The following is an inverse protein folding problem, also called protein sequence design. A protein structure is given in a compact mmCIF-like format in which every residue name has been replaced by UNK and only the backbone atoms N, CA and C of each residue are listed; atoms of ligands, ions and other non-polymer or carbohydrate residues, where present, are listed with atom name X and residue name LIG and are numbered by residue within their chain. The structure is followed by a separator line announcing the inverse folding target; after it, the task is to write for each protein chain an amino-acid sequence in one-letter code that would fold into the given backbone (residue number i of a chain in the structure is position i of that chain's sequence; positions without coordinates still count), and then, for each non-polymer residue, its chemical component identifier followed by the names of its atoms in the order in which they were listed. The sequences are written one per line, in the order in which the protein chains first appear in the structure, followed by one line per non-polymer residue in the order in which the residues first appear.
data_IF_402317246148
#
_entry.id   IF_402317246148
#
_cell.length_a   1.000
_cell.length_b   1.000
_cell.length_c   1.000
_cell.angle_alpha   90.00
_cell.angle_beta   90.00
_cell.angle_gamma   90.00
#
_symmetry.space_group_name_H-M   'P 1'
#
loop_
_entity.id
_entity.type
_entity.pdbx_description
1 polymer ?
#
# COMPACT_ATOMS: atom_id res chain seq x y z
N UNK A 1 -34.92 3.17 6.51
CA UNK A 1 -35.90 2.30 6.91
C UNK A 1 -35.51 0.79 7.74
N UNK A 2 -36.31 0.45 8.40
CA UNK A 2 -36.45 -0.49 8.94
C UNK A 2 -35.99 -2.13 7.61
N UNK A 3 -35.32 -2.74 8.18
CA UNK A 3 -35.49 -4.13 7.28
C UNK A 3 -36.77 -4.69 7.13
N UNK A 4 -37.39 -5.04 6.12
CA UNK A 4 -38.54 -5.54 5.74
C UNK A 4 -38.41 -7.05 4.96
N UNK A 5 -38.97 -8.14 5.16
CA UNK A 5 -39.02 -9.41 4.66
C UNK A 5 -39.22 -9.58 3.10
N UNK A 6 -38.70 -8.07 2.40
CA UNK A 6 -38.21 -8.16 0.88
C UNK A 6 -37.25 -7.81 1.13
N UNK A 7 -36.52 -7.23 1.86
CA UNK A 7 -35.18 -6.70 2.06
C UNK A 7 -34.18 -8.02 1.76
N UNK A 8 -32.87 -7.42 1.10
CA UNK A 8 -31.87 -8.18 0.91
C UNK A 8 -31.45 -8.86 2.68
N UNK A 9 -31.12 -9.87 2.59
CA UNK A 9 -30.49 -10.26 4.03
C UNK A 9 -29.52 -9.48 4.11
N UNK A 10 -29.06 -9.52 5.82
CA UNK A 10 -27.71 -8.67 6.27
C UNK A 10 -26.66 -9.93 6.38
N UNK A 11 -27.11 -11.33 5.90
CA UNK A 11 -26.18 -12.12 5.67
C UNK A 11 -24.87 -12.18 4.82
N UNK A 12 -25.39 -11.56 3.53
CA UNK A 12 -24.61 -10.84 2.49
C UNK A 12 -24.96 -12.67 1.32
N UNK A 13 -25.99 -13.03 1.53
CA UNK A 13 -26.40 -14.41 0.80
C UNK A 13 -26.80 -13.96 -1.05
N UNK A 14 -26.82 -12.34 -0.81
CA UNK A 14 -27.68 -12.18 -1.90
C UNK A 14 -29.58 -12.77 -2.48
N UNK A 15 -30.22 -13.04 -1.08
CA UNK A 15 -31.34 -13.72 -0.79
C UNK A 15 -32.14 -12.66 -0.12
N UNK A 16 -33.39 -12.48 -0.54
CA UNK A 16 -34.12 -11.74 0.39
C UNK A 16 -34.48 -12.14 2.15
N UNK A 17 -34.84 -11.40 3.03
CA UNK A 17 -34.93 -11.85 4.52
C UNK A 17 -35.56 -13.23 4.70
N UNK A 18 -37.17 -12.95 3.39
CA UNK A 18 -37.82 -14.23 4.09
C UNK A 18 -37.27 -15.70 3.28
N UNK A 19 -36.71 -15.47 2.38
CA UNK A 19 -35.92 -16.76 2.24
C UNK A 19 -34.93 -17.33 2.55
N UNK A 20 -33.83 -16.75 3.61
CA UNK A 20 -32.86 -17.08 4.04
C UNK A 20 -32.47 -16.50 5.97
N UNK A 21 -33.40 -15.39 6.41
CA UNK A 21 -33.36 -15.67 7.65
C UNK A 21 -34.33 -15.27 8.26
N UNK A 22 -35.49 -16.06 7.77
CA UNK A 22 -36.72 -15.76 7.78
C UNK A 22 -37.30 -16.16 9.86
N UNK A 23 -36.57 -16.82 10.05
CA UNK A 23 -36.73 -17.44 11.52
C UNK A 23 -36.23 -16.46 12.62
N UNK A 24 -35.40 -15.53 11.77
CA UNK A 24 -34.73 -14.43 12.98
C UNK A 24 -35.14 -13.30 12.79
N UNK A 25 -36.15 -13.12 11.53
CA UNK A 25 -37.25 -11.57 11.31
C UNK A 25 -36.53 -10.75 12.30
N UNK A 26 -37.99 -11.00 13.10
CA UNK A 26 -37.99 -10.25 14.35
C UNK A 26 -36.81 -9.67 14.81
N UNK A 27 -35.94 -10.32 15.53
CA UNK A 27 -34.61 -10.15 15.85
C UNK A 27 -33.96 -9.02 14.84
N UNK A 28 -34.00 -9.49 13.75
CA UNK A 28 -33.05 -8.61 12.62
C UNK A 28 -34.05 -7.43 12.79
N UNK A 29 -35.05 -6.99 12.51
CA UNK A 29 -35.46 -5.51 12.60
C UNK A 29 -35.49 -5.24 13.89
N UNK A 30 -34.93 -5.67 14.92
CA UNK A 30 -34.80 -5.25 16.25
C UNK A 30 -33.31 -4.11 16.03
N UNK A 31 -32.53 -5.24 15.91
CA UNK A 31 -30.62 -5.03 16.04
C UNK A 31 -30.59 -3.70 14.48
N UNK A 32 -31.74 -3.68 13.74
CA UNK A 32 -31.62 -2.86 12.68
C UNK A 32 -31.61 -1.79 13.20
N UNK A 33 -33.29 -1.40 14.03
CA UNK A 33 -33.47 -0.02 14.84
C UNK A 33 -32.32 0.14 15.70
N UNK A 34 -31.60 -0.56 16.53
CA UNK A 34 -30.71 -0.11 17.32
C UNK A 34 -29.07 -0.18 16.70
N UNK A 35 -28.53 -0.26 15.95
CA UNK A 35 -27.89 0.30 14.41
C UNK A 35 -28.34 1.48 13.88
N UNK A 36 -29.68 1.39 13.49
CA UNK A 36 -29.87 3.33 12.84
C UNK A 36 -30.12 4.29 14.18
N UNK A 37 -30.46 3.91 15.13
CA UNK A 37 -29.93 4.30 16.18
C UNK A 37 -28.83 4.49 16.94
N UNK A 38 -27.93 4.04 16.69
CA UNK A 38 -26.01 4.09 17.09
C UNK A 38 -25.98 3.64 18.65
N UNK A 39 -26.77 2.97 18.97
CA UNK A 39 -27.22 2.09 20.01
C UNK A 39 -26.34 0.53 20.20
N UNK A 40 -24.89 0.52 19.83
CA UNK A 40 -24.13 -0.05 19.64
C UNK A 40 -23.56 -0.88 20.64
N UNK A 41 -23.79 -0.81 21.74
CA UNK A 41 -22.92 -1.46 22.64
C UNK A 41 -24.00 -2.59 23.16
N UNK A 42 -25.72 -1.43 23.68
CA UNK A 42 -26.72 -2.64 23.83
C UNK A 42 -26.73 -3.04 22.43
N UNK A 43 -26.98 -3.14 21.31
CA UNK A 43 -26.98 -4.34 19.86
C UNK A 43 -25.74 -5.08 20.01
N UNK A 44 -25.16 -5.04 20.62
CA UNK A 44 -23.59 -6.16 21.09
C UNK A 44 -24.29 -6.94 21.84
N UNK A 45 -25.06 -6.37 22.89
CA UNK A 45 -25.31 -7.31 24.33
C UNK A 45 -26.75 -8.15 23.49
N UNK A 46 -26.98 -7.67 22.88
CA UNK A 46 -28.52 -8.16 22.03
C UNK A 46 -28.50 -8.92 21.14
N UNK A 47 -27.69 -8.92 20.48
CA UNK A 47 -27.08 -9.85 19.62
C UNK A 47 -26.81 -11.32 20.20
N UNK A 48 -25.81 -10.80 21.05
CA UNK A 48 -25.24 -12.09 22.22
C UNK A 48 -26.44 -12.97 22.20
N UNK A 49 -27.33 -12.54 23.48
CA UNK A 49 -28.37 -13.18 23.88
C UNK A 49 -29.33 -14.01 22.94
N UNK A 50 -29.03 -13.42 21.76
CA UNK A 50 -29.85 -14.25 20.52
C UNK A 50 -29.10 -14.95 19.78
N UNK A 51 -27.45 -15.21 19.94
CA UNK A 51 -26.53 -16.25 19.95
C UNK A 51 -26.45 -17.29 20.92
N UNK A 52 -26.96 -16.87 22.09
CA UNK A 52 -27.04 -18.02 22.96
C UNK A 52 -28.37 -19.30 22.93
N UNK A 53 -29.22 -19.01 22.03
CA UNK A 53 -30.14 -19.19 21.84
C UNK A 53 -30.41 -20.77 20.68
N UNK A 54 -30.48 -21.52 20.83
CA UNK A 54 -30.53 -23.30 19.92
C UNK A 54 -29.18 -23.05 19.46
N UNK A 55 -29.18 -22.84 17.87
CA UNK A 55 -28.16 -22.78 16.50
C UNK A 55 -27.85 -21.63 16.26
N UNK A 56 -28.26 -20.77 17.24
CA UNK A 56 -27.53 -19.45 16.65
C UNK A 56 -26.47 -18.47 16.30
N UNK A 57 -25.83 -19.36 17.03
CA UNK A 57 -23.93 -18.92 17.18
C UNK A 57 -23.40 -19.13 15.94
N UNK A 58 -23.95 -19.53 15.35
CA UNK A 58 -23.01 -19.96 14.12
C UNK A 58 -23.89 -19.05 12.78
N UNK A 59 -24.91 -18.26 12.69
CA UNK A 59 -25.67 -17.63 11.97
C UNK A 59 -25.32 -16.67 11.25
N UNK A 60 -24.73 -16.60 10.16
CA UNK A 60 -24.05 -15.13 9.18
C UNK A 60 -24.92 -14.06 9.47
N UNK A 61 -25.76 -13.95 9.69
CA UNK A 61 -26.28 -12.55 10.03
C UNK A 61 -26.31 -12.44 11.08
N UNK A 62 -26.62 -12.80 11.86
CA UNK A 62 -26.01 -12.29 13.45
C UNK A 62 -24.32 -11.94 13.83
N UNK A 63 -23.46 -12.44 13.06
CA UNK A 63 -22.19 -12.35 12.90
C UNK A 63 -21.95 -11.47 12.16
N UNK A 64 -22.53 -11.19 10.82
CA UNK A 64 -22.03 -9.92 10.21
C UNK A 64 -23.08 -8.23 11.12
N UNK A 65 -23.71 -8.51 11.33
CA UNK A 65 -24.40 -7.49 12.57
C UNK A 65 -23.91 -7.25 14.01
N UNK A 66 -22.91 -8.40 14.38
CA UNK A 66 -22.15 -7.95 15.18
C UNK A 66 -20.90 -7.51 15.06
N UNK A 67 -20.72 -7.84 13.67
CA UNK A 67 -19.33 -6.94 13.56
C UNK A 67 -19.45 -5.21 13.21
N UNK A 68 -20.67 -4.85 13.06
CA UNK A 68 -20.96 -3.43 12.38
C UNK A 68 -21.41 -2.95 13.88
N UNK A 69 -22.05 -3.64 14.67
CA UNK A 69 -22.16 -3.49 16.00
C UNK A 69 -21.19 -3.02 17.10
N UNK A 70 -20.10 -3.99 16.67
CA UNK A 70 -18.56 -3.20 17.62
C UNK A 70 -17.53 -2.56 16.64
N UNK A 71 -18.04 -2.72 15.21
CA UNK A 71 -16.92 -1.25 14.79
C UNK A 71 -17.81 -0.07 15.35
N UNK A 72 -19.19 0.24 15.45
CA UNK A 72 -19.64 1.21 15.78
C UNK A 72 -19.85 1.71 17.27
N UNK A 73 -19.39 0.81 18.02
CA UNK A 73 -18.59 0.83 19.38
C UNK A 73 -17.17 0.95 19.70
N UNK A 74 -16.81 1.00 18.23
CA UNK A 74 -14.91 0.62 18.48
C UNK A 74 -14.28 -0.12 19.62
N UNK A 75 -15.01 -1.27 19.74
CA UNK A 75 -14.79 -2.64 20.44
C UNK A 75 -13.50 -3.31 19.42
N UNK A 76 -12.48 -2.44 19.18
CA UNK A 76 -11.22 -3.33 18.07
C UNK A 76 -10.94 -4.54 18.10
N UNK A 77 -10.69 -5.29 19.62
CA UNK A 77 -10.29 -6.67 19.82
C UNK A 77 -11.55 -7.41 19.89
N UNK A 78 -12.69 -7.08 20.08
CA UNK A 78 -13.49 -8.17 20.11
C UNK A 78 -14.19 -8.13 18.74
N UNK A 79 -13.95 -7.21 17.67
CA UNK A 79 -14.15 -7.08 16.12
C UNK A 79 -13.48 -8.14 15.68
N UNK A 80 -11.85 -7.77 15.90
CA UNK A 80 -10.95 -8.64 15.18
C UNK A 80 -11.62 -10.27 15.43
N UNK A 81 -12.10 -10.74 16.88
CA UNK A 81 -12.08 -12.23 17.41
C UNK A 81 -13.09 -12.46 16.76
N UNK A 82 -14.51 -11.59 16.57
CA UNK A 82 -15.78 -11.65 15.79
C UNK A 82 -15.59 -11.82 14.43
N UNK A 83 -14.51 -11.32 13.79
CA UNK A 83 -14.31 -11.24 12.68
C UNK A 83 -13.99 -12.55 11.77
N UNK A 84 -12.62 -13.26 12.70
CA UNK A 84 -11.91 -14.47 12.34
C UNK A 84 -12.87 -15.69 12.84
N UNK A 85 -13.39 -15.45 13.75
CA UNK A 85 -14.29 -16.60 14.17
C UNK A 85 -16.29 -16.62 12.82
N UNK A 86 -16.15 -15.49 12.94
CA UNK A 86 -16.96 -15.68 11.26
C UNK A 86 -16.49 -16.07 10.05
N UNK A 87 -15.40 -15.77 9.76
CA UNK A 87 -14.51 -16.26 8.39
C UNK A 87 -14.29 -17.80 8.82
N UNK A 88 -14.12 -18.26 9.77
CA UNK A 88 -13.71 -19.71 9.87
C UNK A 88 -15.27 -20.94 10.12
N UNK A 89 -16.04 -20.21 10.08
CA UNK A 89 -17.77 -20.46 9.59
C UNK A 89 -17.69 -20.59 8.70
N UNK A 90 -17.45 -19.13 7.89
CA UNK A 90 -18.39 -18.95 6.62
C UNK A 90 -17.04 -18.29 5.78
N UNK A 91 -16.34 -19.42 5.08
CA UNK A 91 -14.80 -19.25 4.30
C UNK A 91 -15.13 -18.43 3.02
N UNK A 92 -16.20 -18.55 2.69
CA UNK A 92 -16.68 -17.93 1.26
C UNK A 92 -17.50 -16.94 1.28
N UNK A 93 -17.87 -16.40 2.31
CA UNK A 93 -18.99 -15.03 2.81
C UNK A 93 -18.40 -13.98 2.85
N UNK A 94 -18.58 -13.38 1.92
CA UNK A 94 -18.03 -11.80 1.28
C UNK A 94 -18.10 -11.18 2.62
N UNK A 95 -18.98 -10.96 3.60
CA UNK A 95 -18.69 -9.77 4.61
C UNK A 95 -17.72 -10.65 5.58
N UNK A 96 -17.93 -11.76 6.02
CA UNK A 96 -16.69 -12.20 7.17
C UNK A 96 -15.29 -12.17 6.44
N UNK A 97 -15.18 -12.22 4.68
CA UNK A 97 -13.89 -11.80 3.75
C UNK A 97 -13.49 -10.38 4.18
N UNK A 98 -14.94 -9.52 3.98
CA UNK A 98 -14.25 -7.78 3.48
C UNK A 98 -14.05 -7.21 5.36
N UNK A 99 -14.73 -7.91 6.42
CA UNK A 99 -14.18 -8.13 7.96
C UNK A 99 -13.27 -8.21 8.66
N UNK A 100 -12.90 -9.39 8.07
CA UNK A 100 -11.36 -9.82 8.41
C UNK A 100 -10.28 -9.38 7.61
N UNK A 101 -10.58 -9.01 6.51
CA UNK A 101 -9.40 -7.94 5.52
C UNK A 101 -9.34 -6.28 6.21
N UNK A 102 -10.40 -5.87 6.91
CA UNK A 102 -10.64 -4.70 7.61
C UNK A 102 -9.15 -4.75 8.85
N UNK A 103 -9.85 -6.02 9.87
CA UNK A 103 -9.00 -6.34 11.00
C UNK A 103 -7.76 -6.67 10.88
N UNK A 104 -6.97 -6.46 9.95
CA UNK A 104 -5.53 -7.21 9.79
C UNK A 104 -4.76 -6.30 8.95
N UNK A 105 -5.54 -5.85 7.60
CA UNK A 105 -4.83 -4.86 7.14
C UNK A 105 -4.04 -3.64 7.78
N UNK A 106 -4.39 -3.35 8.92
CA UNK A 106 -3.57 -2.31 9.45
C UNK A 106 -1.88 -2.50 10.00
N UNK A 107 -1.77 -3.86 10.02
CA UNK A 107 -0.77 -4.81 10.31
C UNK A 107 -0.09 -5.48 9.36
N UNK A 108 -1.36 -5.98 8.26
CA UNK A 108 -0.35 -6.67 6.99
C UNK A 108 -0.94 -6.48 6.24
N UNK A 109 -0.94 -5.12 5.00
CA UNK A 109 -1.77 -4.81 3.64
C UNK A 109 -2.18 -5.88 2.98
N UNK A 110 -1.04 -6.36 2.96
CA UNK A 110 -0.89 -7.74 1.57
C UNK A 110 -1.61 -8.83 2.01
N UNK A 111 -1.68 -9.33 3.17
CA UNK A 111 -2.65 -10.28 3.90
C UNK A 111 -4.01 -9.93 3.87
N UNK A 112 -4.19 -8.73 4.57
CA UNK A 112 -5.85 -7.69 4.18
C UNK A 112 -5.95 -8.04 2.64
N UNK A 113 -5.28 -7.92 1.77
CA UNK A 113 -5.34 -7.28 0.53
C UNK A 113 -5.89 -8.94 -0.33
N UNK A 114 -5.31 -9.76 0.12
CA UNK A 114 -5.89 -11.10 -0.40
C UNK A 114 -7.08 -11.59 -0.24
N UNK A 115 -7.41 -11.49 1.17
CA UNK A 115 -8.89 -11.84 2.19
C UNK A 115 -10.13 -10.64 1.19
N UNK A 116 -9.74 -9.47 1.20
CA UNK A 116 -10.55 -8.63 0.05
C UNK A 116 -10.43 -9.32 -1.16
N UNK A 117 -9.70 -9.41 -1.90
CA UNK A 117 -9.69 -9.46 -3.41
C UNK A 117 -10.69 -11.42 -3.36
N UNK A 118 -10.64 -11.89 -2.16
CA UNK A 118 -11.72 -12.99 -2.07
C UNK A 118 -12.91 -12.57 -2.19
N UNK A 119 -13.08 -11.59 -1.48
CA UNK A 119 -14.30 -11.10 -1.10
C UNK A 119 -15.01 -10.69 -1.97
N UNK A 120 -14.38 -9.65 -2.76
CA UNK A 120 -14.99 -9.32 -4.42
C UNK A 120 -15.22 -10.51 -5.18
N UNK A 121 -14.48 -11.74 -5.09
CA UNK A 121 -14.66 -12.92 -5.86
C UNK A 121 -16.42 -13.69 -5.23
N UNK A 122 -16.43 -13.15 -4.35
CA UNK A 122 -17.43 -14.20 -3.71
C UNK A 122 -18.81 -12.88 -3.75
N UNK A 123 -18.55 -11.91 -3.68
CA UNK A 123 -19.63 -10.43 -4.35
C UNK A 123 -20.34 -10.81 -5.78
N UNK A 124 -19.73 -11.62 -6.65
CA UNK A 124 -20.03 -11.50 -8.01
C UNK A 124 -20.87 -10.46 -8.48
N UNK A 125 -19.84 -9.46 -8.53
CA UNK A 125 -20.37 -7.68 -8.82
C UNK A 125 -21.60 -7.30 -7.89
N UNK A 126 -21.60 -7.56 -6.93
CA UNK A 126 -23.09 -8.07 -5.82
C UNK A 126 -22.27 -7.41 -4.60
N UNK A 127 -21.58 -6.13 -4.36
CA UNK A 127 -20.61 -5.71 -3.44
C UNK A 127 -21.65 -5.11 -1.88
N UNK A 128 -21.28 -6.01 -1.07
CA UNK A 128 -22.33 -5.42 0.26
C UNK A 128 -21.40 -4.09 0.77
N UNK A 129 -22.15 -3.52 1.74
CA UNK A 129 -21.31 -2.25 2.33
C UNK A 129 -20.45 -2.31 3.11
N UNK A 130 -19.90 -3.63 3.52
CA UNK A 130 -18.57 -4.08 4.34
C UNK A 130 -17.54 -4.17 3.31
N UNK A 131 -18.23 -4.72 2.17
CA UNK A 131 -17.27 -4.98 1.44
C UNK A 131 -16.63 -3.28 0.34
N UNK A 132 -17.51 -2.38 0.37
CA UNK A 132 -16.94 -1.07 -0.31
C UNK A 132 -16.31 -0.66 1.14
N UNK A 133 -16.24 -0.91 2.17
CA UNK A 133 -15.64 -0.44 3.38
C UNK A 133 -14.06 -0.73 3.08
N UNK A 134 -14.30 -2.15 2.75
CA UNK A 134 -12.91 -2.98 2.74
C UNK A 134 -12.18 -2.25 1.45
N UNK A 135 -12.70 -2.32 0.57
CA UNK A 135 -12.27 -1.69 -0.69
C UNK A 135 -11.70 -0.17 -0.37
N UNK A 136 -12.39 0.82 -0.15
CA UNK A 136 -11.93 1.60 0.52
C UNK A 136 -10.67 2.16 1.26
N UNK A 137 -10.60 1.08 2.35
CA UNK A 137 -9.41 0.67 3.11
C UNK A 137 -8.50 0.26 2.26
N UNK A 138 -8.45 -0.60 1.64
CA UNK A 138 -7.42 -1.05 0.50
C UNK A 138 -6.97 -0.30 -0.17
N UNK A 139 -7.23 0.42 -0.66
CA UNK A 139 -7.46 1.77 -2.01
C UNK A 139 -5.65 2.39 -0.71
N UNK A 140 -6.31 2.83 0.17
CA UNK A 140 -5.81 3.59 0.95
C UNK A 140 -4.00 3.60 1.54
N UNK A 141 -4.17 1.92 1.79
CA UNK A 141 -2.85 1.04 2.51
C UNK A 141 -2.22 0.97 1.35
N UNK A 142 -2.90 0.51 0.15
CA UNK A 142 -2.20 -0.19 -1.05
C UNK A 142 -1.45 1.24 -1.35
N UNK A 143 -1.73 2.60 -1.89
CA UNK A 143 -1.09 3.69 -2.02
C UNK A 143 -0.07 3.56 -0.84
N UNK A 144 -0.67 3.93 0.54
CA UNK A 144 0.63 4.16 1.77
C UNK A 144 2.17 3.02 1.20
N UNK A 145 1.71 1.59 1.19
CA UNK A 145 2.85 0.62 0.87
C UNK A 145 3.36 0.36 -0.63
N UNK A 146 3.06 1.22 -1.09
CA UNK A 146 3.67 1.00 -2.64
C UNK A 146 3.06 0.31 -3.56
N UNK A 147 1.72 0.50 -3.41
CA UNK A 147 0.97 -0.76 -4.36
C UNK A 147 0.07 0.42 -5.43
N UNK A 148 0.72 0.90 -6.53
CA UNK A 148 -0.13 2.26 -7.04
C UNK A 148 -1.29 2.06 -8.05
N UNK A 149 -0.94 0.64 -8.43
CA UNK A 149 -1.53 -0.08 -9.95
C UNK A 149 -3.00 -0.41 -8.84
N UNK A 150 -3.19 -1.46 -7.72
CA UNK A 150 -4.35 -1.55 -7.48
C UNK A 150 -4.72 -0.80 -6.65
N UNK A 151 -4.10 0.40 -5.93
CA UNK A 151 -4.68 1.47 -5.14
C UNK A 151 -5.66 2.23 -6.31
N UNK A 152 -5.18 3.10 -7.43
CA UNK A 152 -5.72 3.49 -8.19
C UNK A 152 -7.08 3.03 -8.69
N UNK A 153 -6.58 1.48 -9.46
CA UNK A 153 -7.96 0.91 -9.90
C UNK A 153 -9.10 0.61 -8.67
N UNK A 154 -8.87 0.45 -7.28
CA UNK A 154 -9.78 0.52 -6.18
C UNK A 154 -10.29 1.86 -6.01
N UNK A 155 -9.49 3.09 -6.30
CA UNK A 155 -9.96 4.35 -6.15
C UNK A 155 -10.76 5.11 -7.03
N UNK A 156 -10.97 4.77 -8.30
CA UNK A 156 -11.23 4.81 -9.76
C UNK A 156 -12.74 4.24 -9.27
N UNK A 157 -13.30 3.20 -8.94
CA UNK A 157 -14.06 2.11 -8.74
C UNK A 157 -14.80 3.06 -7.50
N UNK A 158 -14.29 3.32 -6.52
CA UNK A 158 -14.51 4.47 -5.55
C UNK A 158 -15.30 5.37 -6.11
N UNK A 159 -14.66 6.36 -6.70
CA UNK A 159 -15.11 7.64 -7.27
C UNK A 159 -16.24 7.28 -8.32
N UNK A 160 -16.29 6.29 -9.23
CA UNK A 160 -17.36 5.72 -10.29
C UNK A 160 -18.80 5.73 -9.50
N UNK A 161 -18.79 4.91 -8.33
CA UNK A 161 -20.27 4.72 -7.48
C UNK A 161 -20.12 6.10 -6.28
N UNK A 162 -19.00 7.23 -5.89
CA UNK A 162 -19.68 8.15 -5.40
C UNK A 162 -20.27 9.17 -6.28
N UNK A 163 -19.68 9.15 -7.76
CA UNK A 163 -20.07 10.27 -8.58
C UNK A 163 -18.97 11.50 -8.18
N UNK A 164 -17.58 11.29 -7.43
CA UNK A 164 -16.76 12.32 -6.97
C UNK A 164 -15.57 11.82 -7.43
N UNK A 165 -15.07 12.35 -8.14
CA UNK A 165 -13.50 12.25 -8.61
C UNK A 165 -12.36 13.38 -7.96
N UNK A 166 -12.67 13.79 -6.64
CA UNK A 166 -11.63 14.38 -5.81
C UNK A 166 -10.62 13.07 -5.62
N UNK A 167 -10.49 12.03 -5.36
CA UNK A 167 -9.80 11.39 -4.80
C UNK A 167 -8.82 11.04 -6.06
N UNK A 168 -9.73 10.67 -6.73
CA UNK A 168 -8.61 10.44 -8.50
C UNK A 168 -8.14 11.24 -8.97
N UNK A 169 -8.19 12.39 -8.70
CA UNK A 169 -7.29 13.92 -9.06
C UNK A 169 -6.18 14.21 -8.12
N UNK A 170 -6.53 13.43 -7.27
CA UNK A 170 -5.42 13.73 -6.11
C UNK A 170 -4.47 13.10 -6.35
N UNK A 171 -4.86 11.43 -6.98
CA UNK A 171 -3.54 10.41 -6.95
C UNK A 171 -3.01 10.91 -8.63
N UNK A 172 -3.96 11.13 -9.25
CA UNK A 172 -2.98 11.66 -10.66
C UNK A 172 -1.96 13.19 -10.91
N UNK A 173 -2.34 14.00 -9.38
CA UNK A 173 -1.15 14.24 -9.48
C UNK A 173 0.00 14.01 -8.50
N UNK A 174 0.16 12.60 -7.53
CA UNK A 174 1.08 12.41 -6.85
C UNK A 174 2.29 12.08 -7.72
N UNK A 175 3.24 13.07 -7.64
CA UNK A 175 4.48 12.85 -8.20
C UNK A 175 5.49 11.74 -7.52
N UNK A 176 4.94 11.44 -6.24
CA UNK A 176 5.79 10.17 -5.87
C UNK A 176 5.66 9.16 -6.48
N UNK A 177 4.54 8.56 -7.34
CA UNK A 177 4.46 7.49 -8.12
C UNK A 177 4.47 7.95 -9.62
N UNK A 178 5.91 7.01 -10.24
CA UNK A 178 5.89 7.26 -11.50
C UNK A 178 4.87 7.24 -12.59
N UNK A 179 4.83 7.88 -13.80
CA UNK A 179 3.61 8.68 -14.27
C UNK A 179 3.21 6.83 -15.36
N UNK A 180 4.11 5.87 -15.31
CA UNK A 180 3.30 4.88 -16.31
C UNK A 180 2.67 3.92 -15.06
N UNK A 181 3.06 3.87 -13.77
CA UNK A 181 2.27 3.19 -12.70
C UNK A 181 1.02 4.14 -12.69
N UNK A 182 0.80 5.61 -12.32
CA UNK A 182 -0.17 6.26 -12.03
C UNK A 182 -1.20 6.00 -13.38
N UNK A 183 -0.84 6.37 -14.53
CA UNK A 183 -1.73 6.56 -15.63
C UNK A 183 -2.94 5.59 -15.73
N UNK A 184 -3.73 5.74 -16.86
CA UNK A 184 -5.05 4.55 -16.94
C UNK A 184 -3.92 3.54 -17.87
N UNK A 185 -4.36 2.13 -17.26
CA UNK A 185 -3.53 0.82 -17.59
C UNK A 185 -4.49 0.30 -18.01
N UNK A 186 -5.20 0.62 -19.81
CA UNK A 186 -6.15 0.11 -20.38
C UNK A 186 -5.56 -1.88 -21.03
N UNK A 187 -6.65 -2.24 -20.76
CA UNK A 187 -6.43 -3.82 -20.71
C UNK A 187 -6.54 -3.75 -22.37
N UNK A 188 -5.59 -4.77 -22.96
CA UNK A 188 -5.81 -4.71 -24.71
C UNK A 188 -7.10 -5.71 -25.27
N UNK A 189 -7.50 -5.69 -26.14
CA UNK A 189 -8.57 -6.63 -26.42
C UNK A 189 -7.98 -7.73 -27.69
N UNK A 190 -8.91 -8.96 -27.71
CA UNK A 190 -8.10 -10.11 -28.64
C UNK A 190 -8.45 -9.49 -30.01
N UNK A 191 -7.66 -9.98 -31.01
CA UNK A 191 -7.78 -10.30 -32.17
C UNK A 191 -9.34 -10.82 -33.00
N UNK A 192 -9.73 -10.52 -33.79
CA UNK A 192 -10.78 -10.89 -34.29
C UNK A 192 -11.21 -12.21 -34.96
N UNK A 193 -9.86 -12.83 -35.02
CA UNK A 193 -10.34 -13.96 -35.98
C UNK A 193 -9.25 -14.94 -35.22
N UNK A 194 -9.01 -14.59 -34.11
CA UNK A 194 -8.26 -15.25 -32.81
C UNK A 194 -9.22 -17.08 -32.16
N UNK A 195 -8.93 -18.28 -32.50
CA UNK A 195 -9.62 -18.85 -32.01
C UNK A 195 -9.56 -18.78 -30.45
N UNK A 196 -8.79 -18.13 -29.63
CA UNK A 196 -9.04 -18.02 -28.73
C UNK A 196 -10.00 -16.70 -27.93
N UNK A 197 -10.19 -16.07 -28.88
CA UNK A 197 -11.22 -14.44 -28.64
C UNK A 197 -12.41 -15.13 -27.72
N UNK A 198 -13.29 -15.69 -27.39
CA UNK A 198 -14.19 -16.02 -26.93
C UNK A 198 -13.98 -16.65 -24.99
N UNK A 199 -12.99 -16.83 -25.00
CA UNK A 199 -12.25 -17.27 -24.12
C UNK A 199 -11.57 -16.10 -23.11
N UNK A 200 -11.00 -15.45 -24.40
CA UNK A 200 -10.25 -14.44 -23.89
C UNK A 200 -11.13 -13.51 -23.13
N UNK A 201 -12.31 -12.99 -24.26
CA UNK A 201 -13.93 -12.07 -23.58
C UNK A 201 -14.22 -12.86 -22.65
N UNK A 202 -14.61 -13.80 -22.31
CA UNK A 202 -15.04 -14.78 -20.96
C UNK A 202 -14.10 -14.03 -19.65
N UNK A 203 -12.78 -14.41 -19.81
CA UNK A 203 -11.89 -13.77 -19.04
C UNK A 203 -12.27 -12.54 -18.23
N UNK A 204 -12.53 -11.65 -19.42
CA UNK A 204 -12.42 -10.59 -19.03
C UNK A 204 -14.14 -9.91 -18.64
N UNK A 205 -14.97 -11.27 -18.84
CA UNK A 205 -16.26 -10.45 -18.17
C UNK A 205 -15.72 -10.77 -16.39
N UNK A 206 -14.71 -10.97 -15.82
CA UNK A 206 -14.62 -11.67 -14.52
C UNK A 206 -14.03 -10.13 -13.91
N UNK A 207 -13.63 -9.14 -14.89
CA UNK A 207 -13.13 -7.78 -14.27
C UNK A 207 -13.96 -7.02 -14.30
N UNK A 208 -15.09 -6.78 -14.83
CA UNK A 208 -16.60 -6.37 -14.56
C UNK A 208 -17.65 -6.90 -13.48
N UNK A 209 -17.08 -7.97 -13.04
CA UNK A 209 -18.06 -8.20 -11.81
C UNK A 209 -16.68 -8.20 -10.65
N UNK A 210 -15.48 -7.79 -10.72
CA UNK A 210 -14.40 -7.67 -9.56
C UNK A 210 -13.92 -8.69 -9.78
N UNK A 211 -13.95 -9.97 -10.16
CA UNK A 211 -13.36 -11.37 -9.58
C UNK A 211 -11.70 -11.06 -10.01
N UNK A 212 -10.90 -10.35 -10.01
CA UNK A 212 -9.67 -10.23 -10.58
C UNK A 212 -9.10 -11.33 -10.38
N UNK A 213 -9.04 -12.43 -9.57
CA UNK A 213 -8.35 -13.50 -8.73
C UNK A 213 -8.65 -14.42 -10.09
N UNK A 214 -10.45 -14.70 -10.20
CA UNK A 214 -10.52 -15.79 -11.60
C UNK A 214 -10.20 -15.23 -13.07
N UNK A 215 -10.33 -14.09 -13.63
CA UNK A 215 -9.52 -13.26 -14.50
C UNK A 215 -7.95 -13.48 -14.25
N UNK A 216 -6.92 -13.37 -13.94
CA UNK A 216 -5.89 -13.68 -13.80
C UNK A 216 -5.72 -15.25 -14.04
N UNK A 217 -6.50 -16.14 -12.68
CA UNK A 217 -6.60 -17.53 -13.12
C UNK A 217 -6.55 -17.94 -15.06
N UNK A 218 -7.43 -17.31 -15.12
CA UNK A 218 -8.06 -17.62 -16.91
C UNK A 218 -7.12 -17.10 -17.34
N UNK A 219 -6.42 -15.76 -17.59
CA UNK A 219 -5.15 -15.73 -18.29
C UNK A 219 -4.13 -16.38 -18.47
N UNK A 220 -3.78 -17.05 -17.14
CA UNK A 220 -2.30 -17.94 -16.92
C UNK A 220 -2.60 -19.14 -17.55
N UNK A 221 -3.55 -19.57 -17.38
CA UNK A 221 -4.52 -21.00 -18.29
C UNK A 221 -4.04 -20.49 -20.06
N UNK A 222 -4.33 -19.37 -19.91
CA UNK A 222 -4.20 -18.83 -21.22
C UNK A 222 -3.19 -18.85 -21.84
N UNK A 223 -1.91 -18.00 -21.26
CA UNK A 223 -0.50 -17.82 -21.38
C UNK A 223 -0.15 -19.26 -22.00
N UNK A 224 -0.32 -20.30 -20.97
CA UNK A 224 0.54 -21.92 -21.33
C UNK A 224 -0.37 -22.14 -22.54
N UNK A 225 -1.34 -21.90 -22.99
CA UNK A 225 -1.88 -22.55 -24.32
C UNK A 225 -1.47 -21.40 -25.44
N UNK A 226 -1.32 -20.46 -25.48
CA UNK A 226 -1.37 -19.43 -26.15
C UNK A 226 0.08 -18.72 -26.26
N UNK A 227 0.95 -19.46 -25.87
CA UNK A 227 2.52 -18.71 -25.27
C UNK A 227 2.89 -17.34 -26.12
N UNK A 228 2.63 -17.55 -27.18
CA UNK A 228 3.20 -16.34 -28.56
C UNK A 228 2.21 -15.63 -28.87
N UNK A 229 1.04 -14.92 -27.75
CA UNK A 229 -0.07 -13.80 -27.73
C UNK A 229 0.52 -13.04 -26.98
N UNK A 230 1.12 -11.47 -27.03
CA UNK A 230 1.64 -10.84 -26.67
C UNK A 230 -0.16 -9.71 -25.96
N UNK A 231 -1.04 -10.18 -26.66
CA UNK A 231 -2.36 -9.31 -25.78
C UNK A 231 -2.89 -10.47 -24.63
N UNK A 232 -2.15 -11.99 -24.48
CA UNK A 232 -2.74 -12.35 -23.57
C UNK A 232 -1.59 -12.26 -22.40
N UNK A 233 -0.33 -12.07 -22.67
CA UNK A 233 0.87 -11.75 -21.41
C UNK A 233 0.56 -10.50 -21.06
N UNK A 234 0.30 -9.52 -21.82
CA UNK A 234 -0.29 -8.02 -21.22
C UNK A 234 -1.29 -8.33 -20.03
N UNK A 235 -2.43 -8.84 -20.49
CA UNK A 235 -3.91 -8.97 -19.83
C UNK A 235 -3.13 -9.35 -18.52
N UNK A 236 -2.65 -10.68 -18.59
CA UNK A 236 -2.24 -11.33 -17.38
C UNK A 236 -1.22 -10.51 -16.38
N UNK A 237 -0.53 -9.55 -16.93
CA UNK A 237 0.87 -9.20 -16.14
C UNK A 237 -0.10 -7.88 -15.39
N UNK A 238 -1.29 -7.19 -16.01
CA UNK A 238 -1.93 -6.43 -15.79
C UNK A 238 -2.92 -6.86 -14.56
N UNK A 239 -3.70 -7.69 -14.74
CA UNK A 239 -4.53 -8.76 -13.27
C UNK A 239 -3.34 -9.13 -12.41
N UNK A 240 -2.23 -9.71 -12.63
CA UNK A 240 -1.28 -9.58 -11.55
C UNK A 240 -0.60 -8.34 -10.83
N UNK A 241 -0.77 -7.19 -11.52
CA UNK A 241 -0.24 -6.28 -10.51
C UNK A 241 -1.63 -5.93 -10.20
N UNK A 242 -2.60 -5.65 -10.47
CA UNK A 242 -3.97 -5.58 -9.89
C UNK A 242 -4.01 -6.51 -8.83
N UNK A 243 -3.57 -7.76 -8.55
CA UNK A 243 -3.63 -8.66 -7.18
C UNK A 243 -2.46 -8.39 -6.54
N UNK A 244 -1.18 -7.05 -6.97
CA UNK A 244 -0.40 -7.21 -5.61
C UNK A 244 0.93 -8.19 -6.24
N UNK A 245 0.29 -8.46 -7.28
CA UNK A 245 1.46 -9.56 -7.38
C UNK A 245 2.69 -9.16 -8.15
N UNK A 246 3.57 -8.23 -7.78
CA UNK A 246 4.51 -7.47 -8.17
C UNK A 246 5.16 -8.73 -9.07
N UNK A 247 6.16 -9.83 -8.62
CA UNK A 247 6.80 -10.54 -9.32
C UNK A 247 6.44 -11.42 -10.47
N UNK A 248 5.00 -11.79 -10.24
CA UNK A 248 4.63 -12.71 -11.31
C UNK A 248 3.98 -11.33 -11.87
N UNK A 249 3.78 -10.22 -12.08
CA UNK A 249 3.63 -8.78 -12.83
C UNK A 249 4.76 -8.66 -14.25
N UNK A 250 5.62 -8.49 -13.27
CA UNK A 250 7.04 -8.49 -14.02
C UNK A 250 7.36 -9.15 -14.78
N UNK A 251 7.27 -10.53 -14.35
CA UNK A 251 7.46 -12.37 -15.41
C UNK A 251 6.49 -11.27 -17.09
N UNK A 252 4.98 -11.43 -16.39
CA UNK A 252 4.67 -11.37 -17.58
C UNK A 252 5.16 -10.12 -18.57
N UNK A 253 5.23 -8.91 -17.73
CA UNK A 253 5.20 -7.59 -18.41
C UNK A 253 6.53 -7.97 -19.39
N UNK A 254 8.06 -8.35 -19.14
CA UNK A 254 9.20 -8.89 -19.65
C UNK A 254 8.86 -9.91 -20.81
N UNK A 255 7.48 -10.84 -20.91
CA UNK A 255 7.28 -11.86 -21.11
C UNK A 255 6.91 -11.04 -22.42
N UNK A 256 5.61 -10.23 -22.11
CA UNK A 256 5.13 -9.26 -23.29
C UNK A 256 5.83 -8.67 -24.10
N UNK A 257 6.97 -8.04 -23.31
CA UNK A 257 8.24 -6.83 -24.04
C UNK A 257 9.07 -7.95 -25.12
N UNK A 258 9.58 -9.24 -24.36
CA UNK A 258 9.98 -9.51 -25.82
C UNK A 258 9.60 -10.24 -26.71
N UNK A 259 7.87 -10.81 -26.98
CA UNK A 259 7.11 -10.75 -28.25
C UNK A 259 7.07 -9.81 -28.72
N UNK A 260 7.09 -8.44 -28.04
CA UNK A 260 6.76 -7.47 -28.75
C UNK A 260 7.76 -6.38 -29.34
N UNK A 261 9.00 -7.00 -28.72
CA UNK A 261 10.43 -6.54 -29.68
C UNK A 261 10.07 -7.65 -30.87
N UNK A 262 9.94 -8.67 -31.01
CA UNK A 262 10.03 -9.59 -32.47
C UNK A 262 8.95 -8.63 -33.01
N UNK A 263 8.21 -8.14 -33.25
CA UNK A 263 7.24 -7.03 -34.13
C UNK A 263 7.73 -5.99 -34.49
N UNK A 264 6.79 -5.56 -36.00
CA UNK A 264 8.15 -4.22 -36.31
C UNK A 264 7.58 -2.88 -35.72
N UNK A 265 6.52 -2.75 -35.58
CA UNK A 265 5.72 -2.08 -34.75
C UNK A 265 5.98 -1.95 -33.36
N UNK A 266 6.52 -3.08 -32.83
CA UNK A 266 6.31 -3.14 -31.30
C UNK A 266 7.03 -2.64 -30.13
N UNK A 267 8.07 -1.89 -30.63
CA UNK A 267 9.23 -1.24 -29.95
C UNK A 267 8.87 -0.56 -29.02
N UNK A 268 7.57 0.49 -29.04
CA UNK A 268 7.37 1.46 -28.32
C UNK A 268 6.52 0.47 -26.57
N UNK A 269 5.95 -0.20 -27.54
CA UNK A 269 5.00 -1.61 -26.29
C UNK A 269 6.00 -1.87 -25.63
N UNK A 270 6.81 -2.59 -25.87
CA UNK A 270 8.16 -3.13 -25.61
C UNK A 270 8.90 -2.46 -24.30
N UNK A 271 9.25 -1.18 -25.05
CA UNK A 271 10.02 0.20 -23.61
C UNK A 271 8.93 0.20 -22.72
N UNK A 272 7.78 0.32 -22.92
CA UNK A 272 6.56 0.77 -21.73
C UNK A 272 6.93 -0.44 -21.39
N UNK A 273 6.47 -1.67 -21.19
CA UNK A 273 6.57 -2.90 -20.69
C UNK A 273 7.03 -3.44 -19.98
N UNK A 274 9.00 -2.88 -20.38
CA UNK A 274 9.74 -3.12 -19.47
C UNK A 274 9.99 -1.95 -18.67
N UNK A 275 9.61 -0.82 -18.70
CA UNK A 275 9.80 0.58 -17.74
C UNK A 275 8.27 0.12 -16.69
N UNK A 276 7.36 -0.50 -16.83
CA UNK A 276 6.59 -0.45 -15.90
C UNK A 276 7.11 -2.04 -15.02
N UNK A 277 7.46 -2.84 -15.66
CA UNK A 277 8.54 -4.07 -14.69
C UNK A 277 9.53 -3.38 -13.86
N UNK A 278 9.95 -2.49 -14.74
CA UNK A 278 11.32 -2.19 -13.33
C UNK A 278 10.80 -1.50 -12.54
N UNK A 279 9.63 -0.67 -12.55
CA UNK A 279 9.49 0.37 -11.86
C UNK A 279 8.21 -0.46 -10.47
N UNK A 280 7.55 -1.92 -11.00
CA UNK A 280 7.51 -2.97 -9.90
C UNK A 280 8.53 -3.58 -9.11
N UNK A 281 9.60 -3.01 -9.51
CA UNK A 281 10.49 -3.84 -8.76
C UNK A 281 11.38 -3.51 -8.02
N UNK A 282 11.54 -4.01 -6.68
CA UNK A 282 12.12 -2.87 -5.19
C UNK A 282 13.43 -2.78 -5.69
N UNK A 283 14.02 -3.24 -6.89
CA UNK A 283 15.75 -2.56 -7.33
C UNK A 283 15.24 -2.72 -8.81
N UNK A 284 14.90 -1.31 -9.69
CA UNK A 284 14.54 -1.22 -10.90
C UNK A 284 15.73 -1.79 -11.39
N UNK A 285 17.13 -1.13 -11.25
CA UNK A 285 18.33 -0.85 -12.24
C UNK A 285 19.29 -1.88 -11.68
N UNK A 286 19.29 -2.51 -11.05
CA UNK A 286 20.52 -3.43 -10.39
C UNK A 286 21.47 -3.18 -9.59
N UNK A 287 21.51 -1.74 -9.19
CA UNK A 287 22.62 -0.74 -8.65
C UNK A 287 21.85 0.50 -7.27
N UNK A 288 21.21 -0.01 -6.80
CA UNK A 288 21.05 0.40 -5.44
C UNK A 288 22.24 -0.29 -4.82
N UNK A 289 22.64 1.12 -3.84
CA UNK A 289 23.88 1.64 -3.19
C UNK A 289 22.79 1.92 -1.96
N UNK A 290 23.36 1.31 -0.46
CA UNK A 290 22.61 1.50 0.92
C UNK A 290 23.02 2.88 0.84
N UNK A 291 22.25 3.67 1.55
CA UNK A 291 22.22 4.87 2.32
C UNK A 291 22.53 4.62 3.89
N UNK A 292 23.68 4.71 4.09
CA UNK A 292 24.00 4.40 5.69
C UNK A 292 23.60 6.05 6.40
N UNK A 293 22.87 5.69 7.96
CA UNK A 293 22.85 6.57 9.22
C UNK A 293 23.91 5.92 9.77
N UNK A 294 24.82 6.75 9.85
CA UNK A 294 26.00 6.40 11.03
C UNK A 294 26.29 7.92 11.75
N UNK A 295 26.80 6.97 13.08
CA UNK A 295 26.57 7.67 14.56
C UNK A 295 28.04 7.62 15.05
N UNK A 296 28.16 8.96 15.58
CA UNK A 296 29.24 9.15 16.42
C UNK A 296 28.88 9.75 17.55
N UNK A 297 29.91 8.51 19.14
CA UNK A 297 29.42 9.12 20.19
C UNK A 297 30.46 10.66 20.28
N UNK A 298 29.80 11.67 20.47
CA UNK A 298 30.52 12.85 20.80
C UNK A 298 30.74 13.45 21.93
N UNK A 299 32.15 13.69 22.77
CA UNK A 299 32.80 14.01 24.02
C UNK A 299 32.25 15.45 24.55
N UNK A 300 32.26 16.08 24.06
CA UNK A 300 32.27 17.80 24.06
C UNK A 300 31.95 18.06 22.30
N UNK A 301 30.54 18.63 22.75
CA UNK A 301 29.41 19.28 21.70
C UNK A 301 29.72 20.38 21.30
N UNK A 302 30.42 21.56 22.51
CA UNK A 302 30.48 22.58 22.00
C UNK A 302 31.98 22.70 21.18
N UNK A 303 32.81 22.21 21.92
CA UNK A 303 34.24 21.82 20.93
C UNK A 303 34.07 20.87 19.44
N UNK A 304 33.68 20.26 19.19
CA UNK A 304 32.85 19.69 18.05
C UNK A 304 32.01 20.79 17.05
N UNK A 305 30.85 21.42 17.59
CA UNK A 305 30.46 22.18 16.77
C UNK A 305 31.53 23.14 16.14
N UNK A 306 32.77 24.02 16.97
CA UNK A 306 33.62 24.64 17.15
C UNK A 306 34.31 24.59 15.69
N UNK A 307 34.88 23.18 16.35
CA UNK A 307 35.70 22.38 15.46
C UNK A 307 35.10 22.19 13.24
N UNK A 308 33.56 21.74 13.69
CA UNK A 308 32.94 22.18 12.53
C UNK A 308 32.86 23.13 11.61
N UNK A 309 32.69 24.03 12.34
CA UNK A 309 32.34 25.18 11.54
C UNK A 309 34.02 25.83 11.60
N UNK A 310 34.89 25.41 11.76
CA UNK A 310 36.23 25.73 11.37
C UNK A 310 36.88 25.21 10.65
N UNK A 311 36.36 24.14 9.62
CA UNK A 311 36.76 22.94 8.93
C UNK A 311 36.36 23.90 7.16
N UNK A 312 36.82 23.50 6.41
CA UNK A 312 36.34 23.87 5.14
C UNK A 312 35.42 22.43 4.00
N UNK A 313 35.48 21.62 4.92
CA UNK A 313 34.65 20.33 4.18
C UNK A 313 33.69 20.52 4.89
N UNK A 314 32.79 21.12 5.50
CA UNK A 314 31.68 20.95 6.51
C UNK A 314 31.26 22.48 6.04
N UNK A 315 30.19 22.61 5.64
CA UNK A 315 28.99 23.89 5.71
C UNK A 315 27.88 23.98 6.43
N UNK A 316 27.87 24.92 7.19
CA UNK A 316 26.87 24.95 8.35
C UNK A 316 25.53 25.25 7.32
N UNK A 317 24.81 24.73 7.98
CA UNK A 317 23.22 24.74 7.20
C UNK A 317 22.14 25.86 8.23
N UNK A 318 22.01 26.63 7.87
CA UNK A 318 20.96 27.52 8.64
C UNK A 318 19.47 26.70 8.59
N UNK A 319 19.18 26.37 10.20
CA UNK A 319 17.77 25.61 10.05
C UNK A 319 16.99 26.57 11.29
N UNK A 320 15.59 26.25 11.27
CA UNK A 320 14.61 26.84 12.52
C UNK A 320 14.30 25.89 13.48
N UNK A 321 14.54 25.90 14.65
CA UNK A 321 14.21 24.79 15.62
C UNK A 321 12.79 24.40 16.03
N UNK A 322 12.05 25.37 15.65
CA UNK A 322 10.45 24.80 15.37
C UNK A 322 10.17 23.80 14.51
N UNK A 323 11.01 23.71 13.15
CA UNK A 323 10.70 22.90 12.09
C UNK A 323 11.50 20.97 12.56
N UNK A 324 11.86 21.17 14.01
CA UNK A 324 12.66 19.75 14.54
C UNK A 324 11.82 19.70 15.59
N UNK A 325 10.65 20.30 15.77
CA UNK A 325 9.91 19.69 17.22
C UNK A 325 8.69 18.59 16.82
N UNK A 326 9.34 17.39 16.44
CA UNK A 326 8.53 15.87 16.37
C UNK A 326 8.80 15.68 18.26
N UNK A 327 7.51 14.70 18.12
CA UNK A 327 7.44 14.32 19.47
C UNK A 327 8.82 13.40 19.63
N UNK A 328 9.61 13.37 20.05
CA UNK A 328 10.89 12.40 21.11
C UNK A 328 12.12 13.33 20.64
N UNK A 329 12.69 13.86 20.09
CA UNK A 329 13.84 14.85 20.18
C UNK A 329 13.62 15.72 19.75
N UNK A 330 14.97 16.31 20.95
CA UNK A 330 15.42 17.92 20.97
C UNK A 330 16.03 18.33 19.52
N UNK A 331 15.66 19.92 19.26
CA UNK A 331 16.62 20.03 18.15
C UNK A 331 18.08 20.08 18.12
N UNK A 332 18.60 19.64 17.04
CA UNK A 332 19.93 19.94 16.71
C UNK A 332 20.65 20.89 17.13
N UNK A 333 21.60 21.06 17.54
CA UNK A 333 22.58 21.96 18.16
C UNK A 333 23.32 22.82 16.78
N UNK A 334 23.30 21.88 15.70
CA UNK A 334 24.17 22.42 14.53
C UNK A 334 23.44 21.40 13.15
N UNK A 335 23.69 22.20 12.46
CA UNK A 335 23.40 21.15 11.38
C UNK A 335 24.26 21.15 10.03
N UNK A 336 25.27 20.41 9.29
CA UNK A 336 26.23 20.63 8.62
C UNK A 336 25.60 19.83 7.26
N UNK A 337 26.61 19.97 5.80
CA UNK A 337 26.96 19.18 5.15
C UNK A 337 28.39 18.99 4.77
N UNK A 338 28.50 17.88 5.13
CA UNK A 338 30.13 17.27 5.13
C UNK A 338 30.41 16.96 2.85
N UNK A 339 31.46 17.83 2.65
CA UNK A 339 31.94 17.61 1.74
C UNK A 339 33.05 16.65 1.47
N UNK A 340 33.51 16.21 0.13
CA UNK A 340 34.58 15.26 -0.30
C UNK A 340 35.89 16.21 -0.52
N UNK A 341 36.04 17.65 -0.64
CA UNK A 341 36.98 18.79 -0.89
C UNK A 341 36.03 20.15 -0.18
N UNK A 342 36.97 21.39 -0.14
CA UNK A 342 36.91 22.58 0.55
C UNK A 342 35.95 22.75 -1.06
N UNK A 343 34.62 23.81 -0.74
CA UNK A 343 34.36 24.57 -2.24
C UNK A 343 35.66 25.39 -2.91
N UNK A 344 35.23 25.41 -4.16
CA UNK A 344 36.15 26.26 -4.90
C UNK A 344 36.25 27.78 -4.79
N UNK A 345 37.04 28.28 -5.04
CA UNK A 345 36.75 30.22 -4.62
C UNK A 345 35.90 30.29 -6.02
N UNK A 346 34.83 31.46 -5.82
CA UNK A 346 33.90 32.21 -6.42
C UNK A 346 34.30 32.50 -7.86
N UNK A 347 35.66 32.74 -8.31
CA UNK A 347 36.73 33.17 -9.05
C UNK A 347 36.99 32.26 -10.41
N UNK A 348 37.45 30.51 -9.67
CA UNK A 348 37.19 30.11 -10.35
C UNK A 348 36.49 29.63 -11.68
N UNK A 349 36.70 29.08 -12.70
CA UNK A 349 36.08 28.28 -12.79
C UNK A 349 35.33 26.70 -12.96
N UNK A 350 33.93 26.71 -12.45
CA UNK A 350 33.50 25.68 -12.11
C UNK A 350 32.67 24.64 -13.42
N UNK A 351 33.32 23.22 -13.23
CA UNK A 351 32.96 22.54 -13.65
C UNK A 351 32.94 20.90 -13.00
N UNK A 352 32.44 19.81 -13.20
CA UNK A 352 32.03 18.92 -12.80
C UNK A 352 33.25 17.85 -11.55
N UNK A 353 34.39 18.15 -12.40
CA UNK A 353 35.72 17.44 -11.33
C UNK A 353 35.83 18.68 -10.41
N UNK A 354 35.76 19.87 -10.61
CA UNK A 354 35.84 20.38 -9.36
C UNK A 354 34.75 21.46 -8.45
N UNK A 355 33.74 20.99 -8.52
CA UNK A 355 32.42 21.07 -7.81
C UNK A 355 32.62 20.10 -6.54
N UNK A 356 32.14 19.91 -5.49
CA UNK A 356 32.77 19.25 -4.38
C UNK A 356 31.69 18.61 -4.09
N UNK A 357 31.27 17.55 -4.21
CA UNK A 357 30.56 16.46 -3.74
C UNK A 357 29.94 16.33 -2.57
N UNK A 358 29.15 16.19 -1.82
CA UNK A 358 28.42 15.94 -1.04
C UNK A 358 28.34 14.58 -0.08
N UNK A 359 29.18 14.19 0.84
CA UNK A 359 29.25 13.08 1.18
C UNK A 359 28.49 13.05 2.21
N UNK A 360 27.22 13.52 2.81
CA UNK A 360 26.26 13.38 3.50
C UNK A 360 25.89 14.81 4.73
N UNK A 361 24.55 14.56 5.06
CA UNK A 361 24.19 15.84 5.66
C UNK A 361 24.18 14.91 7.48
N UNK A 362 24.54 15.97 8.24
CA UNK A 362 25.22 15.79 9.82
C UNK A 362 23.70 16.81 10.46
N UNK A 363 24.01 15.83 11.51
CA UNK A 363 23.12 16.72 12.52
C UNK A 363 24.30 16.27 14.11
N UNK A 364 24.35 17.86 14.69
CA UNK A 364 25.04 17.55 16.09
C UNK A 364 24.09 17.63 17.29
N UNK A 365 23.97 16.84 18.43
CA UNK A 365 22.98 16.66 19.46
C UNK A 365 23.81 17.14 20.50
N UNK A 366 23.52 17.68 21.54
CA UNK A 366 23.83 17.48 22.64
C UNK A 366 23.12 16.58 23.56
N UNK A 367 23.94 16.31 24.70
CA UNK A 367 23.78 15.24 25.80
C UNK A 367 22.02 15.60 26.00
N UNK A 368 21.29 14.59 26.08
CA UNK A 368 19.77 14.66 26.59
C UNK A 368 19.95 13.78 27.95
N UNK A 369 18.89 13.66 28.50
CA UNK A 369 18.69 12.78 29.95
C UNK A 369 18.55 11.29 29.71
N UNK A 370 18.36 10.33 28.60
CA UNK A 370 18.73 8.99 28.86
C UNK A 370 19.75 8.85 27.42
N UNK A 371 19.91 9.99 26.69
CA UNK A 371 21.07 10.08 25.36
C UNK A 371 22.55 10.37 25.42
N UNK A 372 23.35 9.85 24.84
CA UNK A 372 24.97 11.12 25.31
C UNK A 372 24.61 11.53 24.15
N UNK A 373 25.66 12.45 23.79
CA UNK A 373 25.95 13.75 22.98
C UNK A 373 26.47 12.88 21.16
N UNK A 374 25.48 13.17 20.73
CA UNK A 374 26.08 12.59 19.29
C UNK A 374 26.27 13.39 18.21
N UNK A 375 27.03 12.48 16.83
CA UNK A 375 26.93 12.92 15.60
C UNK A 375 26.16 12.04 15.04
N UNK A 376 25.06 12.45 14.08
CA UNK A 376 24.61 11.88 13.43
C UNK A 376 24.64 12.33 11.97
N UNK A 377 25.17 11.56 10.81
CA UNK A 377 25.54 11.72 9.35
C UNK A 377 24.44 10.94 8.58
N UNK A 378 23.88 11.12 7.73
CA UNK A 378 22.77 10.50 7.11
C UNK A 378 23.18 10.94 5.63
N UNK A 379 22.15 10.13 4.61
CA UNK A 379 22.50 9.75 3.54
C UNK A 379 23.94 9.50 2.88
N UNK A 380 24.35 8.59 3.48
CA UNK A 380 26.02 8.66 3.73
C UNK A 380 25.62 7.08 2.58
N UNK A 381 26.63 6.74 1.22
CA UNK A 381 26.67 6.04 0.91
C UNK A 381 27.70 5.05 1.06
N UNK A 382 27.35 3.83 0.80
CA UNK A 382 28.32 2.69 1.42
C UNK A 382 30.01 3.14 0.95
N UNK A 383 30.03 3.28 -0.43
CA UNK A 383 31.45 3.62 -1.00
C UNK A 383 32.19 5.08 -0.14
N UNK A 384 31.36 5.42 0.32
CA UNK A 384 31.39 6.94 0.81
C UNK A 384 32.26 6.63 2.41
N UNK A 385 31.41 5.50 3.11
CA UNK A 385 31.56 4.97 4.81
C UNK A 385 33.05 5.46 5.03
N UNK A 386 33.96 5.03 3.94
CA UNK A 386 35.91 5.27 4.75
C UNK A 386 35.92 6.96 4.71
N UNK A 387 35.55 7.73 3.27
CA UNK A 387 35.92 8.83 3.33
C UNK A 387 35.31 9.99 4.75
N UNK A 388 34.05 9.44 5.34
CA UNK A 388 33.03 10.36 5.93
C UNK A 388 34.02 9.78 7.23
N UNK A 389 33.96 8.77 7.35
CA UNK A 389 35.06 8.49 8.57
C UNK A 389 36.27 9.35 8.76
N UNK A 390 37.38 9.23 7.68
CA UNK A 390 38.34 9.63 7.63
C UNK A 390 38.32 11.56 7.61
N UNK A 391 37.46 12.17 7.27
CA UNK A 391 36.83 13.31 7.38
C UNK A 391 36.21 13.44 8.65
N UNK A 392 35.58 13.22 9.68
CA UNK A 392 35.00 12.89 10.94
C UNK A 392 36.42 12.89 12.13
N UNK A 393 37.29 11.69 11.30
CA UNK A 393 38.85 11.80 12.20
C UNK A 393 39.39 12.71 12.14
N UNK A 394 39.46 13.35 11.11
CA UNK A 394 40.54 14.71 10.09
C UNK A 394 40.05 15.59 11.16
N UNK A 395 38.52 16.59 11.19
CA UNK A 395 38.04 17.50 11.86
C UNK A 395 37.63 17.23 13.18
N UNK A 396 37.64 16.30 13.61
CA UNK A 396 36.96 16.26 15.37
C UNK A 396 38.04 15.56 16.19
N UNK A 397 38.84 14.75 15.95
CA UNK A 397 40.12 14.02 16.47
C UNK A 397 39.43 13.08 17.44
N UNK A 398 39.94 13.32 18.74
CA UNK A 398 39.47 12.94 19.82
C UNK A 398 38.22 13.57 20.53
N UNK A 399 37.65 14.76 19.80
CA UNK A 399 36.25 14.70 20.07
C UNK A 399 34.80 14.31 20.40
N UNK A 400 35.57 13.24 19.21
CA UNK A 400 34.46 11.67 19.10
C UNK A 400 35.21 10.87 19.23
N UNK A 401 33.80 9.37 19.39
CA UNK A 401 34.38 8.19 19.40
C UNK A 401 33.66 7.74 18.40
N UNK A 402 34.13 6.39 17.79
CA UNK A 402 32.83 5.58 16.92
C UNK A 402 31.12 4.69 17.27
#
# INVERSE_FOLDING_TARGET
MAIDANSYCPCGSGKKVKFCCNDLFPELQKIDRMLSGKQFASCVQHIDRVMEKGNNRARACLLAMKCMALGGANRREELINTAADFLAKHPDNQIALAESAISIAPDDALAGYKLFLRAMRSAAGNFHIQTYGAMRLMATLLRQRGFPIPARELTEIICTVADNYELLSAHNRDQSTPLLLRDELSFSTPPEDAPWRERFLAAMGFYMTGDWLTAAERFEAMAVEVPDSPRVWYNLAMFRALLADNPGAIEAFRRYSALRTAEEDGLDDAAEAEAIAMFLSDDPLGDQIDALRVEWTVKDAERSRELLLSSPLWESIDFTPASFDVEDSPPPKGIFMLRDRPAPDPSEDLNLERMPRVLGQAMLFGRQTDREARLEIFEVWEDDLQAVADAVADTLGDAVEP
#
